data_IF_635705157162
#
_entry.id   IF_635705157162
#
_cell.length_a   1.000
_cell.length_b   1.000
_cell.length_c   1.000
_cell.angle_alpha   90.00
_cell.angle_beta   90.00
_cell.angle_gamma   90.00
#
_symmetry.space_group_name_H-M   'P 1'
#
loop_
_entity.id
_entity.type
_entity.pdbx_description
1 polymer ?
#
# COMPACT_ATOMS: atom_id res chain seq x y z
N UNK A 1 -50.27 -9.35 -21.61
CA UNK A 1 -48.64 -10.03 -21.23
C UNK A 1 -47.91 -9.13 -21.63
N UNK A 2 -47.89 -8.09 -20.75
CA UNK A 2 -46.47 -6.91 -21.17
C UNK A 2 -46.34 -6.35 -19.52
N UNK A 3 -45.68 -6.49 -18.67
CA UNK A 3 -45.24 -5.65 -17.53
C UNK A 3 -43.88 -6.77 -16.88
N UNK A 4 -43.09 -7.82 -17.85
CA UNK A 4 -42.24 -7.78 -17.73
C UNK A 4 -40.91 -7.22 -17.79
N UNK A 5 -41.06 -6.17 -18.99
CA UNK A 5 -40.36 -5.81 -18.95
C UNK A 5 -38.98 -4.63 -18.42
N UNK A 6 -39.41 -4.12 -17.33
CA UNK A 6 -39.60 -2.74 -16.82
C UNK A 6 -37.80 -3.28 -15.65
N UNK A 7 -38.20 -4.76 -15.83
CA UNK A 7 -37.36 -5.42 -14.24
C UNK A 7 -35.86 -5.73 -14.45
N UNK A 8 -36.00 -6.31 -16.34
CA UNK A 8 -34.75 -6.51 -16.17
C UNK A 8 -33.53 -5.76 -16.49
N UNK A 9 -34.19 -4.36 -16.64
CA UNK A 9 -33.14 -3.14 -17.18
C UNK A 9 -32.48 -2.23 -15.94
N UNK A 10 -33.12 -2.72 -14.37
CA UNK A 10 -32.91 -2.12 -13.22
C UNK A 10 -32.11 -3.16 -12.50
N UNK A 11 -32.29 -4.76 -13.14
CA UNK A 11 -31.51 -5.60 -12.71
C UNK A 11 -30.02 -5.29 -13.25
N UNK A 12 -29.53 -5.51 -14.34
CA UNK A 12 -29.05 -4.97 -15.31
C UNK A 12 -27.99 -3.69 -14.49
N UNK A 13 -29.06 -2.90 -14.59
CA UNK A 13 -28.44 -1.33 -13.96
C UNK A 13 -27.77 -1.27 -12.34
N UNK A 14 -28.85 -2.20 -11.51
CA UNK A 14 -27.83 -3.27 -10.55
C UNK A 14 -26.64 -3.42 -10.20
N UNK A 15 -26.61 -4.44 -11.01
CA UNK A 15 -25.26 -5.49 -11.31
C UNK A 15 -24.08 -4.89 -11.58
N UNK A 16 -24.59 -3.41 -12.60
CA UNK A 16 -23.57 -2.64 -12.96
C UNK A 16 -23.18 -1.73 -11.91
N UNK A 17 -23.87 -1.18 -11.34
CA UNK A 17 -23.53 -0.32 -9.68
C UNK A 17 -23.10 -1.38 -8.81
N UNK A 18 -23.04 -2.53 -8.40
CA UNK A 18 -22.31 -3.08 -7.75
C UNK A 18 -20.55 -3.55 -8.27
N UNK A 19 -20.73 -3.91 -9.06
CA UNK A 19 -19.46 -4.17 -10.39
C UNK A 19 -18.61 -2.40 -9.86
N UNK A 20 -18.90 -1.26 -10.16
CA UNK A 20 -18.70 -0.16 -9.95
C UNK A 20 -18.06 0.06 -8.51
N UNK A 21 -19.09 -0.25 -7.53
CA UNK A 21 -18.72 0.09 -5.87
C UNK A 21 -17.47 -0.99 -5.53
N UNK A 22 -17.17 -2.29 -6.55
CA UNK A 22 -16.48 -3.22 -5.88
C UNK A 22 -14.94 -2.40 -6.36
N UNK A 23 -14.98 -1.84 -7.94
CA UNK A 23 -13.77 -1.76 -8.39
C UNK A 23 -13.13 -0.43 -7.39
N UNK A 24 -14.33 0.62 -7.11
CA UNK A 24 -13.81 1.99 -6.57
C UNK A 24 -13.48 1.23 -5.00
N UNK A 25 -13.70 0.43 -4.55
CA UNK A 25 -13.31 0.05 -3.17
C UNK A 25 -11.84 -0.99 -3.70
N UNK A 26 -11.59 -1.90 -3.79
CA UNK A 26 -10.22 -2.28 -4.71
C UNK A 26 -9.99 -0.84 -5.02
N UNK A 27 -10.20 0.07 -5.90
CA UNK A 27 -8.91 1.18 -6.13
C UNK A 27 -8.61 2.05 -4.98
N UNK A 28 -9.41 2.14 -4.32
CA UNK A 28 -9.28 2.99 -3.37
C UNK A 28 -8.39 1.88 -2.38
N UNK A 29 -8.41 0.69 -2.40
CA UNK A 29 -7.56 -0.33 -1.33
C UNK A 29 -6.22 -0.25 -1.80
N UNK A 30 -6.30 0.09 -2.99
CA UNK A 30 -4.55 -0.04 -4.11
C UNK A 30 -3.90 1.45 -3.89
N UNK A 31 -5.07 2.55 -3.90
CA UNK A 31 -4.79 4.04 -3.61
C UNK A 31 -4.00 4.53 -2.33
N UNK A 32 -4.50 3.53 -1.60
CA UNK A 32 -4.13 4.07 -0.03
C UNK A 32 -2.93 3.44 0.06
N UNK A 33 -2.67 1.87 -0.35
CA UNK A 33 -1.83 1.32 0.18
C UNK A 33 -0.46 1.80 -1.01
N UNK A 34 -0.31 2.04 -1.73
CA UNK A 34 0.42 2.48 -3.01
C UNK A 34 1.48 4.08 -2.07
N UNK A 35 -0.36 5.07 -1.78
CA UNK A 35 0.28 5.92 -1.28
C UNK A 35 1.13 5.82 0.30
N UNK A 36 0.69 4.91 1.42
CA UNK A 36 1.14 4.58 2.49
C UNK A 36 2.57 3.70 2.18
N UNK A 37 2.24 2.88 1.10
CA UNK A 37 3.32 1.94 1.18
C UNK A 37 4.75 3.47 0.34
N UNK A 38 4.70 4.17 -0.60
CA UNK A 38 5.54 5.30 -0.98
C UNK A 38 5.89 6.31 0.64
N UNK A 39 4.91 6.16 1.39
CA UNK A 39 5.21 7.29 2.76
C UNK A 39 6.57 6.42 3.31
N UNK A 40 6.06 5.08 3.00
CA UNK A 40 7.18 4.07 3.66
C UNK A 40 8.44 3.92 3.26
N UNK A 41 8.33 3.91 2.01
CA UNK A 41 9.91 4.60 0.94
C UNK A 41 10.65 5.62 1.91
N UNK A 42 9.91 6.30 2.37
CA UNK A 42 10.20 7.94 2.76
C UNK A 42 10.33 8.00 4.05
N UNK A 43 9.86 6.82 4.71
CA UNK A 43 9.45 6.56 6.16
C UNK A 43 9.94 5.06 7.10
N UNK A 44 10.32 3.92 6.51
CA UNK A 44 10.03 2.93 6.49
C UNK A 44 11.52 2.03 6.41
N UNK A 45 12.61 2.73 6.99
CA UNK A 45 13.76 1.65 6.63
C UNK A 45 14.56 2.42 5.85
N UNK A 46 15.07 4.41 6.13
CA UNK A 46 16.21 4.28 5.98
C UNK A 46 17.58 3.01 6.24
N UNK A 47 18.21 2.50 5.25
CA UNK A 47 19.14 1.99 5.85
C UNK A 47 20.44 1.90 7.30
N UNK A 48 20.05 3.15 7.42
CA UNK A 48 20.43 3.17 9.01
C UNK A 48 19.85 2.83 10.28
N UNK A 49 18.49 2.45 9.56
CA UNK A 49 17.43 1.81 10.89
C UNK A 49 18.01 0.45 10.61
N UNK A 50 17.57 -0.07 10.00
CA UNK A 50 18.27 -1.83 9.74
C UNK A 50 19.99 -1.95 10.05
N UNK A 51 20.94 -0.49 9.89
CA UNK A 51 22.20 -0.66 10.58
C UNK A 51 22.15 -0.40 11.90
N UNK A 52 21.06 0.28 12.27
CA UNK A 52 20.79 0.98 13.91
C UNK A 52 20.51 -1.10 14.55
N UNK A 53 19.44 -1.11 14.18
CA UNK A 53 18.88 -3.04 14.89
C UNK A 53 20.37 -3.60 14.75
N UNK A 54 21.02 -3.82 14.28
CA UNK A 54 22.04 -5.00 13.84
C UNK A 54 23.40 -4.77 14.91
N UNK A 55 23.41 -3.03 15.16
CA UNK A 55 24.61 -2.56 16.34
C UNK A 55 23.69 -2.74 17.09
N UNK A 56 22.94 -2.80 17.69
CA UNK A 56 22.08 -3.16 18.89
C UNK A 56 22.20 -4.27 19.46
N UNK A 57 22.26 -5.40 18.03
CA UNK A 57 21.88 -7.02 18.27
C UNK A 57 23.82 -7.44 18.34
N UNK A 58 24.58 -5.86 18.67
CA UNK A 58 26.34 -6.16 18.47
C UNK A 58 26.84 -7.30 17.41
N UNK A 59 26.23 -7.40 16.64
CA UNK A 59 26.29 -7.77 15.20
C UNK A 59 27.16 -7.47 14.03
N UNK A 60 27.55 -5.49 14.50
CA UNK A 60 27.57 -4.62 13.70
C UNK A 60 28.87 -3.57 14.87
N UNK A 61 29.95 -3.97 14.49
CA UNK A 61 30.75 -3.01 15.02
C UNK A 61 30.49 -1.38 15.24
N UNK A 62 30.95 -0.21 16.44
CA UNK A 62 30.88 1.22 16.09
C UNK A 62 31.72 1.53 14.15
N UNK A 63 33.01 0.94 14.02
CA UNK A 63 33.52 1.55 12.66
C UNK A 63 32.68 1.17 11.91
N UNK A 64 32.33 0.00 11.29
CA UNK A 64 30.78 -0.55 10.53
C UNK A 64 30.08 0.67 10.50
N UNK A 65 29.18 0.99 11.86
CA UNK A 65 28.29 1.56 11.56
C UNK A 65 28.20 3.20 11.25
N UNK A 66 29.44 3.68 11.89
CA UNK A 66 29.91 5.31 11.20
C UNK A 66 29.92 5.55 9.91
N UNK A 67 30.82 3.96 8.82
CA UNK A 67 30.66 4.00 7.54
C UNK A 67 29.31 3.84 6.80
N UNK A 68 28.97 2.94 7.81
CA UNK A 68 27.13 3.35 6.60
C UNK A 68 26.65 4.72 6.85
N UNK A 69 27.08 5.04 8.11
CA UNK A 69 26.00 6.59 8.18
C UNK A 69 26.49 7.96 7.61
N UNK A 70 27.89 7.51 6.85
CA UNK A 70 28.33 8.62 6.04
C UNK A 70 28.26 8.14 4.76
N UNK A 71 28.12 6.81 4.01
CA UNK A 71 28.21 6.75 3.14
C UNK A 71 25.95 7.03 2.53
N UNK A 72 25.40 6.72 3.48
CA UNK A 72 23.87 7.05 2.96
C UNK A 72 23.86 8.71 3.76
N UNK A 73 24.93 9.57 3.96
CA UNK A 73 24.51 10.98 4.47
C UNK A 73 24.28 11.95 2.48
#
# INVERSE_FOLDING_TARGET
MWYFDGFGWWMVLGAIWMIIFWGAIIGLVIWAVTRLTRRSDAAGRSPIDIARERYAKGELTREQFEEIKRDLS
#
